data_IF_014396550086
#
_entry.id   IF_014396550086
#
_cell.length_a   1.000
_cell.length_b   1.000
_cell.length_c   1.000
_cell.angle_alpha   90.00
_cell.angle_beta   90.00
_cell.angle_gamma   90.00
#
_symmetry.space_group_name_H-M   'P 1'
#
loop_
_entity.id
_entity.type
_entity.pdbx_description
1 polymer ?
#
# COMPACT_ATOMS: atom_id res chain seq x y z
N UNK A 1 1.45 -21.08 -8.98
CA UNK A 1 1.31 -19.41 -8.32
C UNK A 1 2.85 -19.44 -7.87
N UNK A 2 3.55 -18.51 -8.08
CA UNK A 2 4.43 -18.06 -7.18
C UNK A 2 4.51 -16.85 -6.00
N UNK A 3 4.27 -17.56 -4.77
CA UNK A 3 3.55 -16.21 -4.03
C UNK A 3 4.92 -15.05 -3.61
N UNK A 4 5.89 -15.48 -3.60
CA UNK A 4 7.23 -14.64 -3.38
C UNK A 4 7.14 -13.62 -4.92
N UNK A 5 7.54 -14.03 -5.66
CA UNK A 5 7.21 -13.62 -6.82
C UNK A 5 6.12 -12.59 -6.76
N UNK A 6 4.71 -12.92 -6.51
CA UNK A 6 4.03 -11.88 -6.43
C UNK A 6 3.75 -10.57 -5.71
N UNK A 7 3.79 -11.54 -4.34
CA UNK A 7 4.38 -10.42 -2.85
C UNK A 7 5.15 -9.29 -3.32
N UNK A 8 6.52 -9.72 -3.70
CA UNK A 8 7.49 -9.09 -3.76
C UNK A 8 7.32 -8.15 -5.28
N UNK A 9 7.06 -8.29 -6.23
CA UNK A 9 6.58 -7.58 -7.52
C UNK A 9 5.73 -6.55 -7.45
N UNK A 10 4.30 -6.45 -6.13
CA UNK A 10 3.32 -5.60 -5.48
C UNK A 10 4.10 -5.02 -5.22
N UNK A 11 5.03 -5.11 -4.24
CA UNK A 11 5.77 -4.22 -3.15
C UNK A 11 7.13 -3.30 -4.36
N UNK A 12 7.86 -4.30 -5.48
CA UNK A 12 8.72 -3.61 -6.48
C UNK A 12 7.30 -2.24 -6.69
N UNK A 13 6.44 -2.18 -7.55
CA UNK A 13 5.64 -2.07 -8.28
C UNK A 13 5.50 -0.14 -7.78
N UNK A 14 4.82 -0.72 -6.53
CA UNK A 14 4.46 0.79 -5.38
C UNK A 14 5.79 1.49 -4.89
N UNK A 15 7.10 0.64 -4.68
CA UNK A 15 8.28 1.32 -4.01
C UNK A 15 8.87 2.10 -6.10
N UNK A 16 8.64 1.75 -6.55
CA UNK A 16 8.64 2.64 -7.89
C UNK A 16 8.29 3.28 -8.87
N UNK A 17 6.60 3.23 -8.47
CA UNK A 17 5.57 4.15 -9.13
C UNK A 17 5.14 4.89 -8.32
N UNK A 18 4.99 4.66 -6.40
CA UNK A 18 4.46 5.69 -5.81
C UNK A 18 5.25 6.30 -4.62
N UNK A 19 6.66 5.95 -4.91
CA UNK A 19 8.01 6.12 -4.06
C UNK A 19 8.33 7.30 -3.56
N UNK A 20 8.00 8.22 -4.47
CA UNK A 20 8.38 9.43 -4.45
C UNK A 20 7.82 10.24 -2.95
N UNK A 21 8.68 10.99 -2.23
CA UNK A 21 8.67 11.28 -1.03
C UNK A 21 8.40 10.62 0.25
N UNK A 22 8.67 9.30 -0.03
CA UNK A 22 8.77 7.98 0.98
C UNK A 22 10.13 7.84 1.39
N UNK A 23 10.58 7.59 2.79
CA UNK A 23 11.81 7.22 2.86
C UNK A 23 12.32 6.33 3.37
N UNK A 24 11.19 5.41 3.63
CA UNK A 24 11.20 4.22 4.10
C UNK A 24 10.51 3.23 3.32
N UNK A 25 10.35 2.24 2.68
CA UNK A 25 10.03 1.38 2.47
C UNK A 25 10.48 -0.05 2.63
N UNK A 26 9.66 -1.13 3.04
CA UNK A 26 10.00 -2.35 3.58
C UNK A 26 8.65 -3.30 3.41
N UNK A 27 9.27 -4.63 4.09
CA UNK A 27 8.00 -5.77 3.70
C UNK A 27 7.94 -6.09 5.28
N UNK A 28 8.91 -5.92 5.69
CA UNK A 28 9.15 -5.89 7.50
C UNK A 28 8.19 -5.44 8.11
N UNK A 29 7.21 -5.19 8.42
CA UNK A 29 6.01 -4.20 9.25
C UNK A 29 7.08 -4.05 10.63
N UNK A 30 6.92 -2.62 10.56
CA UNK A 30 7.28 -2.06 12.13
C UNK A 30 6.58 -1.63 13.01
N UNK A 31 6.14 -1.86 14.29
CA UNK A 31 5.05 -0.80 15.04
C UNK A 31 5.49 0.81 15.49
N UNK A 32 4.37 1.52 14.48
CA UNK A 32 4.39 2.83 14.19
C UNK A 32 5.37 3.43 15.45
N UNK A 33 5.27 3.14 16.45
CA UNK A 33 6.24 3.37 17.85
C UNK A 33 7.68 3.19 17.21
N UNK A 34 8.12 2.46 16.74
CA UNK A 34 9.03 2.17 16.65
C UNK A 34 9.77 2.70 15.30
N UNK A 35 9.28 3.25 14.49
CA UNK A 35 9.54 4.03 13.37
C UNK A 35 9.90 5.34 13.70
N UNK A 36 11.28 6.04 14.43
CA UNK A 36 11.55 7.59 13.93
C UNK A 36 11.41 8.05 13.13
N UNK A 37 10.91 9.60 13.61
CA UNK A 37 11.21 10.39 12.48
C UNK A 37 11.84 10.93 11.27
N UNK A 38 13.27 10.40 11.76
CA UNK A 38 13.95 10.59 10.47
C UNK A 38 13.36 9.41 9.32
N UNK A 39 13.03 8.54 9.35
CA UNK A 39 12.40 7.63 8.71
C UNK A 39 11.12 7.37 8.48
N UNK A 40 10.59 9.07 8.54
CA UNK A 40 9.24 8.94 7.94
C UNK A 40 9.26 9.91 6.71
N UNK A 41 8.50 9.83 6.32
CA UNK A 41 7.01 8.89 5.51
C UNK A 41 8.32 7.48 5.67
N UNK A 42 7.16 6.58 6.19
CA UNK A 42 7.22 4.87 5.70
C UNK A 42 6.38 4.51 5.76
N UNK A 43 6.51 3.86 4.80
CA UNK A 43 5.80 2.56 4.24
C UNK A 43 6.23 0.98 4.03
N UNK A 44 5.18 0.25 5.03
CA UNK A 44 5.28 -0.90 5.29
C UNK A 44 4.24 -1.92 4.39
N UNK A 45 4.48 -2.80 3.62
CA UNK A 45 3.32 -3.96 3.17
C UNK A 45 3.41 -5.72 4.06
N UNK A 46 2.28 -5.81 4.52
CA UNK A 46 1.90 -7.04 5.22
C UNK A 46 1.22 -7.87 4.17
N UNK A 47 1.12 -8.80 4.24
CA UNK A 47 0.41 -9.93 3.64
C UNK A 47 -0.80 -9.94 4.86
N UNK A 48 -1.74 -10.32 4.36
CA UNK A 48 -3.04 -10.49 5.46
C UNK A 48 -3.92 -11.79 4.86
N UNK A 49 -3.64 -12.20 4.45
CA UNK A 49 -4.29 -13.96 3.86
C UNK A 49 -4.39 -14.04 2.73
N UNK A 50 -5.09 -14.97 2.32
CA UNK A 50 -5.43 -15.72 1.02
C UNK A 50 -6.58 -16.80 1.00
N UNK A 51 -7.21 -17.01 -0.33
CA UNK A 51 -8.20 -17.48 -0.67
C UNK A 51 -8.53 -18.03 -1.77
N UNK A 52 -8.47 -19.34 -2.20
CA UNK A 52 -8.57 -20.21 -3.27
C UNK A 52 -10.23 -20.31 -3.80
N UNK A 53 -10.14 -19.73 -5.30
CA UNK A 53 -11.68 -19.93 -5.90
C UNK A 53 -11.08 -21.65 -6.65
N UNK A 54 -11.35 -22.79 -6.24
CA UNK A 54 -11.25 -23.47 -6.99
C UNK A 54 -11.97 -23.79 -8.63
N UNK A 55 -13.01 -23.62 -8.46
CA UNK A 55 -14.06 -23.50 -9.68
C UNK A 55 -13.45 -22.72 -10.99
N UNK A 56 -13.05 -21.27 -10.41
CA UNK A 56 -11.60 -20.37 -11.11
C UNK A 56 -10.51 -20.60 -11.51
N UNK A 57 -10.38 -21.28 -10.53
CA UNK A 57 -8.52 -21.84 -10.36
C UNK A 57 -7.99 -20.45 -10.12
N UNK A 58 -8.32 -19.29 -8.90
CA UNK A 58 -8.16 -17.77 -8.93
C UNK A 58 -8.27 -17.49 -7.69
N UNK A 59 -6.37 -17.02 -6.98
CA UNK A 59 -6.35 -16.94 -5.91
C UNK A 59 -6.64 -15.65 -6.04
N UNK A 60 -7.18 -15.18 -4.79
CA UNK A 60 -7.61 -13.79 -3.86
C UNK A 60 -6.60 -13.83 -2.32
N UNK A 61 -5.66 -12.74 -3.06
CA UNK A 61 -3.99 -12.60 -1.96
C UNK A 61 -4.49 -11.19 -1.71
N UNK A 62 -4.19 -11.04 0.02
CA UNK A 62 -4.86 -9.80 0.69
C UNK A 62 -3.29 -8.95 1.34
N UNK A 63 -3.16 -7.66 0.64
CA UNK A 63 -1.90 -7.05 1.45
C UNK A 63 -2.52 -6.02 2.22
N UNK A 64 -1.68 -5.42 3.22
CA UNK A 64 -2.14 -4.51 4.05
C UNK A 64 -0.60 -3.19 4.35
N UNK A 65 -1.10 -1.92 3.34
CA UNK A 65 -0.48 -0.85 3.19
C UNK A 65 -0.25 -0.11 4.84
N UNK A 66 0.94 -0.35 5.64
CA UNK A 66 0.73 0.24 6.21
C UNK A 66 1.94 1.46 5.57
N UNK A 67 1.14 2.98 6.24
CA UNK A 67 1.96 4.46 5.74
C UNK A 67 1.72 5.54 7.24
N UNK A 68 3.44 5.33 7.69
CA UNK A 68 3.11 6.21 8.84
C UNK A 68 3.93 7.45 8.20
N UNK A 69 3.23 8.94 8.96
CA UNK A 69 3.96 10.16 8.35
C UNK A 69 3.87 11.05 9.93
N UNK A 70 5.29 11.54 9.89
CA UNK A 70 5.26 12.50 10.78
C UNK A 70 5.55 14.39 10.86
N UNK A 71 4.98 14.85 11.30
CA UNK A 71 4.86 16.56 10.54
C UNK A 71 6.43 16.99 11.56
N UNK A 72 7.09 16.17 12.91
CA UNK A 72 7.68 17.02 13.69
C UNK A 72 6.74 17.49 14.78
N UNK A 73 7.58 19.04 15.10
CA UNK A 73 7.25 19.62 16.51
C UNK A 73 6.61 20.78 15.66
N UNK A 74 6.48 20.53 14.59
CA UNK A 74 5.40 21.75 14.09
C UNK A 74 3.83 21.65 14.63
N UNK A 75 3.31 22.50 15.75
CA UNK A 75 2.51 21.97 16.59
C UNK A 75 0.72 22.84 15.58
N UNK A 76 1.32 23.70 14.33
CA UNK A 76 0.21 24.10 13.40
C UNK A 76 0.29 23.11 12.13
N UNK A 77 0.84 22.14 11.64
CA UNK A 77 0.78 21.23 10.55
C UNK A 77 -0.53 20.15 10.67
N UNK A 78 -0.99 20.03 9.69
CA UNK A 78 -2.07 18.72 9.54
C UNK A 78 -1.23 17.53 9.30
N UNK A 79 -1.28 16.74 10.05
CA UNK A 79 -0.45 15.28 10.09
C UNK A 79 -1.71 14.46 8.81
N UNK A 80 -2.50 14.89 8.50
CA UNK A 80 -3.42 13.78 7.53
C UNK A 80 -2.70 14.87 6.47
N UNK A 81 -2.83 15.81 5.78
CA UNK A 81 -1.97 16.57 4.57
C UNK A 81 -0.80 15.85 3.73
N UNK A 82 0.47 15.37 3.83
CA UNK A 82 1.14 14.66 3.57
C UNK A 82 0.65 12.91 3.49
N UNK A 83 0.31 12.65 4.29
CA UNK A 83 -0.48 11.25 4.35
C UNK A 83 -1.62 11.15 3.17
N UNK A 84 -2.67 12.15 3.14
CA UNK A 84 -3.12 11.98 1.86
C UNK A 84 -2.78 11.64 0.30
N UNK A 85 -1.46 12.59 0.32
CA UNK A 85 -0.93 12.78 -1.05
C UNK A 85 -0.20 11.65 -0.92
N UNK A 86 0.33 10.61 -0.13
CA UNK A 86 0.89 9.59 -0.17
C UNK A 86 -0.14 8.33 -0.57
N UNK A 87 -1.21 8.47 -0.14
CA UNK A 87 -2.57 7.36 -0.36
C UNK A 87 -3.33 7.78 -1.44
N UNK A 88 -3.34 9.25 -1.95
CA UNK A 88 -3.85 9.99 -3.69
C UNK A 88 -2.76 8.84 -4.39
N UNK A 89 -1.29 8.79 -4.22
CA UNK A 89 -0.29 8.39 -5.18
C UNK A 89 -0.64 6.86 -5.12
N UNK A 90 -0.62 6.01 -4.13
CA UNK A 90 -0.76 5.05 -4.28
C UNK A 90 -1.83 4.41 -4.90
N UNK A 91 -3.49 5.50 -4.71
CA UNK A 91 -4.42 4.83 -5.40
C UNK A 91 -4.12 5.32 -6.72
N UNK A 92 -3.59 6.45 -7.57
CA UNK A 92 -3.48 6.34 -8.85
C UNK A 92 -2.34 5.30 -9.51
N UNK A 93 -1.17 5.13 -9.09
CA UNK A 93 -0.45 4.02 -9.59
C UNK A 93 -0.82 2.67 -9.56
N UNK A 94 -2.07 2.07 -8.80
CA UNK A 94 -3.30 1.18 -8.72
C UNK A 94 -4.51 1.10 -9.71
N UNK A 95 -4.85 2.32 -10.34
CA UNK A 95 -5.50 2.39 -10.94
C UNK A 95 -5.39 1.87 -12.46
N UNK A 96 -6.39 1.29 -13.26
CA UNK A 96 -6.34 1.13 -14.26
C UNK A 96 -6.54 2.01 -15.91
N UNK A 97 -5.08 1.75 -16.36
CA UNK A 97 -5.57 3.26 -18.03
C UNK A 97 -6.34 2.83 -19.23
N UNK A 98 -7.34 3.67 -18.35
CA UNK A 98 -8.67 3.34 -18.92
C UNK A 98 -8.71 3.83 -20.35
N UNK A 99 -7.64 4.84 -20.45
CA UNK A 99 -7.02 5.43 -22.00
C UNK A 99 -6.76 4.35 -22.78
N UNK A 100 -6.00 3.88 -22.32
CA UNK A 100 -5.27 2.32 -23.18
C UNK A 100 -6.52 0.90 -22.95
N UNK A 101 -7.45 1.35 -22.57
CA UNK A 101 -8.48 -0.21 -22.81
C UNK A 101 -8.66 -1.15 -21.47
N UNK A 102 -7.47 -0.37 -20.72
CA UNK A 102 -7.22 -1.20 -19.98
C UNK A 102 -8.54 -1.34 -18.44
N UNK A 103 -9.21 -2.25 -17.58
CA UNK A 103 -9.92 -2.67 -17.05
C UNK A 103 -9.86 -3.19 -15.42
N UNK A 104 -8.41 -3.39 -15.61
CA UNK A 104 -8.01 -3.98 -14.35
C UNK A 104 -6.31 -3.57 -14.61
N UNK A 105 -5.63 -3.21 -13.07
CA UNK A 105 -4.22 -3.43 -12.84
C UNK A 105 -3.42 -4.44 -12.30
N UNK A 106 -3.00 -4.67 -13.82
CA UNK A 106 -2.14 -6.01 -13.81
C UNK A 106 -0.39 -6.15 -13.58
N UNK A 107 -0.51 -5.09 -13.14
CA UNK A 107 1.27 -4.41 -12.57
C UNK A 107 2.18 -5.29 -13.72
N UNK A 108 2.21 -4.79 -14.67
CA UNK A 108 2.24 -4.96 -16.12
C UNK A 108 2.83 -7.08 -16.29
N UNK A 109 1.47 -7.38 -15.81
CA UNK A 109 1.11 -8.85 -16.57
C UNK A 109 1.51 -10.31 -15.27
N UNK A 110 2.09 -9.25 -14.24
CA UNK A 110 1.96 -10.06 -12.82
C UNK A 110 1.42 -10.78 -12.95
N UNK A 111 0.29 -10.21 -12.31
CA UNK A 111 -0.92 -10.88 -11.64
C UNK A 111 -2.35 -10.21 -12.55
N UNK A 112 -3.47 -11.01 -11.85
CA UNK A 112 -4.76 -10.86 -12.76
C UNK A 112 -5.63 -9.23 -12.58
N UNK A 113 -5.26 -8.37 -11.03
CA UNK A 113 -5.62 -7.56 -11.11
C UNK A 113 -5.23 -7.11 -9.36
N UNK A 114 -4.74 -6.14 -9.02
CA UNK A 114 -4.43 -5.24 -7.70
C UNK A 114 -5.20 -4.09 -7.81
N UNK A 115 -6.17 -4.04 -6.58
CA UNK A 115 -6.75 -2.69 -6.39
C UNK A 115 -6.60 -2.25 -4.62
N UNK A 116 -7.23 -1.64 -4.46
CA UNK A 116 -7.82 -1.14 -3.45
C UNK A 116 -9.11 -1.54 -2.97
N UNK A 117 -9.31 -2.09 -2.08
CA UNK A 117 -10.56 -2.64 -1.76
C UNK A 117 -11.33 -3.10 -0.42
N UNK A 118 -11.82 -2.22 0.42
CA UNK A 118 -12.48 -2.27 1.75
C UNK A 118 -11.70 -0.96 1.95
N UNK A 119 -12.12 -0.43 3.39
CA UNK A 119 -11.90 0.71 4.23
C UNK A 119 -10.42 0.91 4.33
N UNK A 120 -10.16 2.08 4.22
CA UNK A 120 -8.76 2.79 4.40
C UNK A 120 -8.89 3.15 5.70
N UNK A 121 -8.14 2.74 6.85
CA UNK A 121 -8.48 2.98 8.24
C UNK A 121 -7.19 4.29 8.37
N UNK A 122 -7.61 5.84 9.20
CA UNK A 122 -6.69 6.37 9.21
C UNK A 122 -6.96 6.86 10.93
N UNK A 123 -5.54 7.31 11.29
CA UNK A 123 -5.39 8.07 12.68
C UNK A 123 -4.56 9.37 12.34
N UNK A 124 -5.14 10.68 12.05
CA UNK A 124 -4.25 11.27 11.86
C UNK A 124 -4.48 12.63 13.05
N UNK A 125 -3.89 11.86 13.99
CA UNK A 125 -3.08 12.53 15.28
C UNK A 125 -3.35 12.45 16.29
N UNK A 126 -4.26 11.37 16.91
CA UNK A 126 -3.99 10.45 18.24
C UNK A 126 -3.08 9.99 19.10
N UNK A 127 -1.84 9.71 18.03
CA UNK A 127 -0.66 9.19 18.18
C UNK A 127 0.74 10.62 18.64
N UNK A 128 -0.01 11.96 18.64
CA UNK A 128 0.60 13.13 18.93
C UNK A 128 0.99 13.22 17.36
N UNK A 129 2.12 13.83 17.10
CA UNK A 129 2.95 14.92 15.66
C UNK A 129 2.52 13.38 14.61
N UNK A 130 2.21 12.32 15.12
CA UNK A 130 1.95 11.17 13.50
C UNK A 130 0.79 11.01 12.86
N UNK A 131 0.65 10.22 11.87
CA UNK A 131 -0.39 9.97 11.28
C UNK A 131 0.02 8.57 10.63
N UNK A 132 -1.24 7.65 10.97
CA UNK A 132 -1.08 6.20 10.42
C UNK A 132 -2.05 5.99 9.74
N UNK A 133 -2.05 5.05 8.32
CA UNK A 133 -3.29 4.68 7.44
C UNK A 133 -2.64 3.43 7.22
N UNK A 134 -3.78 2.69 6.96
CA UNK A 134 -4.05 0.98 6.42
C UNK A 134 -4.57 0.70 5.44
N UNK A 135 -4.19 0.47 3.98
CA UNK A 135 -4.89 0.61 3.24
C UNK A 135 -4.64 -1.03 2.42
N UNK A 136 -6.11 -1.32 2.58
CA UNK A 136 -6.15 -2.98 2.02
C UNK A 136 -6.03 -3.12 0.60
N UNK A 137 -5.25 -4.03 -0.11
CA UNK A 137 -5.17 -4.15 -1.03
C UNK A 137 -5.51 -5.63 -1.27
N UNK A 138 -6.58 -5.89 -2.65
CA UNK A 138 -6.97 -7.18 -3.07
C UNK A 138 -6.22 -7.75 -4.50
N UNK A 139 -5.29 -8.72 -4.25
CA UNK A 139 -4.97 -8.95 -5.75
C UNK A 139 -5.13 -10.26 -5.76
N UNK A 140 -5.83 -10.55 -7.35
CA UNK A 140 -6.09 -11.70 -7.88
C UNK A 140 -5.06 -11.92 -9.23
N UNK A 141 -4.81 -13.91 -9.00
CA UNK A 141 -3.81 -14.00 -9.72
C UNK A 141 -4.18 -15.89 -9.93
N UNK A 142 -3.85 -15.81 -11.02
CA UNK A 142 -4.28 -17.24 -11.25
C UNK A 142 -3.35 -18.40 -10.53
N UNK A 143 -3.51 -19.39 -10.60
CA UNK A 143 -3.18 -20.82 -9.64
C UNK A 143 -2.16 -21.43 -10.40
#
# INVERSE_FOLDING_TARGET
MNREVIYGGVFDWLRTHAGDNVRTWSRRLRHWNDVPEIEQPAVFLAQNGEQIDRLRAVWTLRMDVYVYVSVGGDENAVTATPMNHIIDKIADVLRPRRELGETEQTLGGLVLDCRIEGKIETDAGVLGAQSVAIIPLVILAED
#
